data_IF_045073713432
#
_entry.id   IF_045073713432
#
_cell.length_a   1.000
_cell.length_b   1.000
_cell.length_c   1.000
_cell.angle_alpha   90.00
_cell.angle_beta   90.00
_cell.angle_gamma   90.00
#
_symmetry.space_group_name_H-M   'P 1'
#
loop_
_entity.id
_entity.type
_entity.pdbx_description
1 polymer ?
#
# COMPACT_ATOMS: atom_id res chain seq x y z
N UNK A 1 5.40 16.72 -5.22
CA UNK A 1 6.36 15.76 -4.82
C UNK A 1 7.68 16.09 -5.76
N UNK A 2 8.95 16.18 -5.68
CA UNK A 2 10.05 16.50 -6.28
C UNK A 2 10.89 15.15 -6.80
N UNK A 3 11.15 15.13 -7.91
CA UNK A 3 11.86 13.88 -9.31
C UNK A 3 12.62 12.41 -8.25
N UNK A 4 13.45 13.50 -7.91
CA UNK A 4 14.02 12.51 -7.06
C UNK A 4 13.34 11.78 -5.82
N UNK A 5 12.85 12.20 -4.73
CA UNK A 5 12.06 11.47 -3.81
C UNK A 5 10.88 10.44 -4.30
N UNK A 6 10.38 11.08 -5.47
CA UNK A 6 9.92 9.93 -6.31
C UNK A 6 10.61 8.79 -6.76
N UNK A 7 11.29 8.90 -7.76
CA UNK A 7 12.58 7.97 -7.71
C UNK A 7 12.69 6.71 -6.90
N UNK A 8 13.10 7.54 -5.61
CA UNK A 8 13.79 6.92 -4.20
C UNK A 8 12.23 5.52 -3.95
N UNK A 9 10.76 6.34 -3.78
CA UNK A 9 9.58 5.93 -3.41
C UNK A 9 9.56 4.86 -4.63
N UNK A 10 9.66 4.62 -6.20
CA UNK A 10 8.92 3.92 -7.16
C UNK A 10 10.44 2.63 -6.71
N UNK A 11 11.38 2.61 -6.29
CA UNK A 11 12.52 1.40 -5.94
C UNK A 11 11.98 0.89 -4.87
N UNK A 12 11.76 1.65 -3.82
CA UNK A 12 11.29 1.18 -2.79
C UNK A 12 10.64 -0.15 -2.94
N UNK A 13 8.80 0.76 -3.64
CA UNK A 13 7.79 0.29 -4.40
C UNK A 13 8.34 -1.08 -5.08
N UNK A 14 9.03 -1.18 -5.53
CA UNK A 14 9.48 -2.70 -6.38
C UNK A 14 10.16 -3.57 -5.90
N UNK A 15 10.49 -2.88 -3.97
CA UNK A 15 11.77 -4.21 -3.04
C UNK A 15 10.36 -4.58 -3.03
N UNK A 16 9.53 -3.53 -2.07
CA UNK A 16 8.55 -4.17 -1.19
C UNK A 16 7.29 -5.29 -2.06
N UNK A 17 7.26 -5.09 -3.26
CA UNK A 17 6.25 -5.75 -3.80
C UNK A 17 6.74 -6.66 -4.37
N UNK A 18 8.06 -7.13 -4.90
CA UNK A 18 8.63 -8.47 -4.69
C UNK A 18 8.78 -9.37 -4.32
N UNK A 19 8.77 -8.77 -2.33
CA UNK A 19 9.05 -9.45 -1.26
C UNK A 19 7.36 -9.93 -0.40
N UNK A 20 6.66 -9.48 -1.11
CA UNK A 20 4.94 -9.67 -0.94
C UNK A 20 4.17 -10.44 -2.11
N UNK A 21 2.91 -11.16 -0.75
CA UNK A 21 1.97 -12.19 -1.73
C UNK A 21 1.68 -11.51 -3.04
N UNK A 22 1.40 -10.44 -3.85
CA UNK A 22 1.13 -9.52 -4.68
C UNK A 22 2.07 -10.10 -5.98
N UNK A 23 3.40 -10.64 -5.76
CA UNK A 23 4.40 -11.17 -6.62
C UNK A 23 4.74 -12.73 -6.63
N UNK A 24 4.51 -13.29 -7.69
CA UNK A 24 4.60 -14.23 -8.13
C UNK A 24 6.12 -14.69 -9.16
N UNK A 25 6.59 -15.75 -8.70
CA UNK A 25 7.85 -16.02 -9.10
C UNK A 25 8.55 -15.91 -10.70
N UNK A 26 7.37 -15.74 -11.44
CA UNK A 26 7.62 -15.60 -12.88
C UNK A 26 7.89 -13.95 -13.27
N UNK A 27 7.73 -13.75 -12.47
CA UNK A 27 7.88 -11.93 -12.71
C UNK A 27 6.50 -11.10 -13.25
N UNK A 28 5.34 -11.98 -12.78
CA UNK A 28 4.12 -11.93 -12.31
C UNK A 28 3.11 -11.18 -11.13
N UNK A 29 2.14 -10.96 -11.99
CA UNK A 29 1.12 -9.81 -10.73
C UNK A 29 -0.37 -10.37 -11.39
N UNK A 30 -0.92 -10.77 -10.13
CA UNK A 30 -2.73 -11.12 -10.69
C UNK A 30 -3.22 -9.70 -11.71
N UNK A 31 -3.77 -10.16 -12.67
CA UNK A 31 -4.52 -8.82 -13.34
C UNK A 31 -5.69 -8.06 -11.98
N UNK A 32 -6.10 -8.84 -11.30
CA UNK A 32 -7.03 -7.95 -9.99
C UNK A 32 -6.37 -6.87 -8.96
N UNK A 33 -4.70 -6.42 -9.08
CA UNK A 33 -4.03 -5.80 -8.43
C UNK A 33 -3.99 -4.82 -9.11
N UNK A 34 -4.06 -4.64 -10.56
CA UNK A 34 -3.85 -3.03 -11.44
C UNK A 34 -5.00 -2.35 -11.16
N UNK A 35 -5.96 -2.93 -10.74
CA UNK A 35 -7.44 -2.12 -10.42
C UNK A 35 -7.46 -1.45 -8.77
N UNK A 36 -6.94 -2.50 -8.34
CA UNK A 36 -6.90 -2.62 -6.64
C UNK A 36 -5.55 -1.35 -6.43
N UNK A 37 -4.92 -1.62 -6.76
CA UNK A 37 -3.93 -0.19 -6.94
C UNK A 37 -4.12 1.02 -6.75
N UNK A 38 -4.73 1.17 -8.12
CA UNK A 38 -5.04 2.40 -9.31
C UNK A 38 -6.00 3.00 -7.97
N UNK A 39 -6.99 2.19 -7.33
CA UNK A 39 -8.03 2.65 -6.43
C UNK A 39 -7.71 3.22 -5.35
N UNK A 40 -6.55 2.85 -4.48
CA UNK A 40 -5.91 3.56 -3.40
C UNK A 40 -6.42 4.65 -3.21
N UNK A 41 -5.43 5.19 -3.85
CA UNK A 41 -5.52 7.01 -3.67
C UNK A 41 -6.66 7.79 -3.95
N UNK A 42 -7.08 7.44 -4.98
CA UNK A 42 -8.89 7.70 -5.59
C UNK A 42 -9.31 7.77 -4.08
N UNK A 43 -9.70 6.54 -3.54
CA UNK A 43 -10.79 6.05 -2.50
C UNK A 43 -10.11 6.85 -1.28
N UNK A 44 -9.01 6.95 -1.16
CA UNK A 44 -8.51 8.01 0.02
C UNK A 44 -8.56 9.51 -0.43
N UNK A 45 -8.72 9.99 -1.64
CA UNK A 45 -9.20 11.47 -2.17
C UNK A 45 -10.83 11.79 -2.01
N UNK A 46 -11.64 10.60 -2.02
CA UNK A 46 -12.93 10.76 -2.14
C UNK A 46 -13.40 10.70 -0.68
N UNK A 47 -13.01 9.53 -0.11
CA UNK A 47 -13.71 8.82 1.48
C UNK A 47 -12.68 9.02 2.58
N UNK A 48 -11.53 9.98 2.02
CA UNK A 48 -10.63 10.27 3.50
C UNK A 48 -9.96 8.67 3.67
N UNK A 49 -9.08 8.81 4.51
CA UNK A 49 -7.95 7.68 5.33
C UNK A 49 -8.85 7.03 5.97
N UNK A 50 -9.12 7.34 6.70
CA UNK A 50 -10.02 6.41 7.87
C UNK A 50 -10.77 5.28 7.43
N UNK A 51 -12.48 5.60 6.35
CA UNK A 51 -12.65 4.58 5.79
C UNK A 51 -12.00 3.91 4.65
N UNK A 52 -11.13 4.98 3.73
CA UNK A 52 -10.52 3.82 3.12
C UNK A 52 -9.24 2.47 3.79
N UNK A 53 -8.65 3.06 4.93
CA UNK A 53 -7.88 1.76 5.54
C UNK A 53 -9.01 0.71 6.17
N UNK A 54 -10.54 1.27 6.53
CA UNK A 54 -10.91 0.12 6.89
C UNK A 54 -11.64 -0.89 5.90
N UNK A 55 -11.76 0.00 4.70
CA UNK A 55 -12.19 -0.75 3.11
C UNK A 55 -11.05 -1.96 2.78
N UNK A 56 -10.05 -1.39 2.88
CA UNK A 56 -8.96 -2.17 2.11
C UNK A 56 -8.41 -3.80 3.04
N UNK A 57 -8.76 -2.48 4.86
CA UNK A 57 -8.31 -4.06 5.85
C UNK A 57 -9.15 -4.91 6.01
N UNK A 58 -10.60 -4.55 5.77
CA UNK A 58 -11.69 -5.87 5.76
C UNK A 58 -11.70 -7.06 4.65
N UNK A 59 -11.20 -6.29 3.80
CA UNK A 59 -11.14 -7.54 2.62
C UNK A 59 -9.59 -8.56 2.30
N UNK A 60 -10.00 -9.36 3.61
CA UNK A 60 -9.36 -10.36 3.86
C UNK A 60 -9.99 -11.35 4.52
N UNK A 61 -9.61 -12.63 3.26
CA UNK A 61 -10.24 -13.80 4.05
C UNK A 61 -8.74 -14.63 4.59
N UNK A 62 -8.86 -14.93 6.02
CA UNK A 62 -7.61 -15.78 7.30
C UNK A 62 -7.71 -17.26 6.17
N UNK A 63 -8.67 -17.03 5.06
CA UNK A 63 -8.81 -19.01 5.33
C UNK A 63 -8.44 -19.00 3.74
N UNK A 64 -8.09 -18.04 2.97
CA UNK A 64 -7.43 -17.94 1.70
C UNK A 64 -6.30 -16.67 1.42
N UNK A 65 -5.48 -16.65 2.16
CA UNK A 65 -4.31 -15.27 2.35
C UNK A 65 -3.98 -15.82 0.95
N UNK A 66 -3.94 -16.64 0.03
CA UNK A 66 -3.09 -16.09 -1.22
C UNK A 66 -4.07 -15.74 -2.00
N UNK A 67 -5.84 -14.88 -1.93
CA UNK A 67 -6.53 -14.66 -2.54
C UNK A 67 -6.04 -13.40 -2.84
N UNK A 68 -6.41 -12.56 -4.42
CA UNK A 68 -5.80 -11.27 -4.93
C UNK A 68 -7.00 -10.30 -4.12
N UNK A 69 -6.95 -9.54 -2.95
CA UNK A 69 -7.61 -9.08 -1.99
C UNK A 69 -6.71 -7.49 -2.11
N UNK A 70 -7.33 -6.75 -1.36
CA UNK A 70 -7.36 -5.43 -1.06
C UNK A 70 -6.25 -5.21 -0.22
N UNK A 71 -5.73 -5.89 0.71
CA UNK A 71 -5.20 -6.01 2.02
C UNK A 71 -3.95 -6.28 2.16
N UNK A 72 -3.69 -6.95 0.82
CA UNK A 72 -2.25 -7.31 0.34
C UNK A 72 -2.15 -5.70 -0.61
N UNK A 73 -2.22 -5.60 -1.06
CA UNK A 73 -2.05 -3.95 -1.98
C UNK A 73 -1.83 -3.00 -0.45
N UNK A 74 -2.17 -3.02 0.33
CA UNK A 74 -2.73 -1.89 1.54
C UNK A 74 -1.28 -2.69 2.42
N UNK A 75 -0.73 -3.93 2.44
CA UNK A 75 -0.06 -3.94 3.47
C UNK A 75 1.51 -3.80 2.62
N UNK A 76 1.20 -3.87 1.53
CA UNK A 76 2.84 -3.38 0.70
C UNK A 76 2.93 -1.71 0.90
N UNK A 77 1.79 -1.15 0.65
CA UNK A 77 2.11 0.41 1.19
C UNK A 77 2.27 0.91 1.87
N UNK A 78 2.02 0.38 3.26
CA UNK A 78 2.23 -0.27 5.00
C UNK A 78 3.72 -0.01 4.79
N UNK A 79 4.36 -1.21 3.94
CA UNK A 79 5.38 -1.11 4.36
C UNK A 79 6.71 -0.09 3.88
N UNK A 80 6.24 0.53 3.02
CA UNK A 80 7.04 1.58 2.66
C UNK A 80 6.94 3.30 3.60
N UNK A 81 6.25 3.38 4.42
CA UNK A 81 5.51 4.58 5.10
C UNK A 81 6.29 4.27 6.21
N UNK A 82 7.21 5.22 6.63
CA UNK A 82 7.77 5.75 7.83
C UNK A 82 6.79 6.23 8.97
N UNK A 83 7.26 5.30 9.91
CA UNK A 83 6.93 5.60 11.72
C UNK A 83 6.84 7.12 11.85
N UNK A 84 5.97 7.99 11.96
CA UNK A 84 6.05 9.61 13.04
C UNK A 84 6.84 9.26 14.52
N UNK A 85 7.46 9.87 14.18
CA UNK A 85 8.69 9.89 15.23
C UNK A 85 9.88 8.53 15.59
N UNK A 86 9.75 8.02 14.91
CA UNK A 86 10.23 6.65 14.98
C UNK A 86 11.33 6.69 13.58
N UNK A 87 12.60 6.05 13.70
CA UNK A 87 13.60 6.18 12.92
C UNK A 87 13.19 3.88 12.13
N UNK A 88 11.90 3.87 11.89
CA UNK A 88 11.59 2.55 11.41
C UNK A 88 9.78 2.50 9.95
N UNK A 89 9.48 1.76 9.85
CA UNK A 89 8.81 1.29 8.76
C UNK A 89 7.93 1.05 9.78
N UNK A 90 6.45 0.63 9.17
CA UNK A 90 5.06 0.05 9.78
C UNK A 90 5.34 -1.36 8.75
N UNK A 91 5.35 -2.42 9.82
CA UNK A 91 5.68 -3.87 9.56
C UNK A 91 4.72 -4.25 8.70
N UNK A 92 3.15 -3.78 8.30
CA UNK A 92 2.14 -4.71 7.92
C UNK A 92 1.12 -3.47 7.99
N UNK A 93 -0.40 -4.03 6.87
CA UNK A 93 -1.12 -3.00 7.15
C UNK A 93 -2.05 -3.12 8.38
N UNK A 94 -2.00 -4.27 9.51
CA UNK A 94 -2.60 -4.00 10.70
C UNK A 94 -2.10 -2.90 11.48
N UNK A 95 -0.59 -2.84 11.87
CA UNK A 95 -0.18 -1.80 12.75
C UNK A 95 -0.60 -0.29 11.81
N UNK A 96 -0.48 -0.23 10.53
CA UNK A 96 -0.67 1.38 10.01
C UNK A 96 -2.03 1.50 10.16
N UNK A 97 -3.49 0.31 10.30
CA UNK A 97 -4.33 0.50 10.84
C UNK A 97 -4.65 1.13 11.88
N UNK A 98 -4.31 0.08 13.31
CA UNK A 98 -3.87 0.57 14.64
C UNK A 98 -3.54 1.71 15.18
N UNK A 99 -2.23 2.68 14.24
CA UNK A 99 -1.18 3.47 14.30
C UNK A 99 -2.93 4.87 14.26
N UNK A 100 -3.26 4.69 12.86
CA UNK A 100 -4.30 5.66 12.58
C UNK A 100 -5.59 5.79 13.07
N UNK A 101 -6.33 4.74 14.48
CA UNK A 101 -6.96 4.47 14.77
C UNK A 101 -6.82 5.09 16.17
N UNK A 102 -5.42 5.23 16.51
CA UNK A 102 -5.20 6.38 17.96
C UNK A 102 -5.67 7.50 17.92
N UNK A 103 -5.67 7.79 19.09
CA UNK A 103 -5.95 9.09 19.65
C UNK A 103 -5.27 10.23 19.09
N UNK A 104 -3.67 10.03 18.90
CA UNK A 104 -2.25 10.68 18.46
C UNK A 104 -1.69 10.56 17.27
N UNK A 105 -2.77 9.85 16.00
CA UNK A 105 -2.67 10.02 14.55
C UNK A 105 -2.21 11.05 14.10
N UNK A 106 -1.36 11.54 13.62
CA UNK A 106 -1.48 12.40 12.79
C UNK A 106 -1.85 11.92 11.22
N UNK A 107 -3.18 11.89 10.83
CA UNK A 107 -3.53 11.31 9.71
C UNK A 107 -3.49 12.33 8.38
N UNK A 108 -3.36 13.61 8.40
CA UNK A 108 -2.26 14.17 7.13
C UNK A 108 -0.88 13.99 7.08
N UNK A 109 -0.23 13.23 7.78
CA UNK A 109 0.49 12.93 7.47
C UNK A 109 0.52 11.39 6.28
N UNK A 110 -0.47 10.40 7.19
CA UNK A 110 -0.83 9.13 6.55
C UNK A 110 -1.58 8.97 6.06
N UNK A 111 -2.34 10.30 5.68
CA UNK A 111 -3.09 10.46 4.09
C UNK A 111 -2.14 10.72 3.52
N UNK A 112 -1.35 11.64 3.44
CA UNK A 112 -0.06 11.99 2.27
C UNK A 112 0.75 10.83 1.71
N UNK A 113 1.29 10.08 2.64
CA UNK A 113 2.55 8.79 3.01
C UNK A 113 1.65 7.85 2.13
N UNK A 114 0.29 7.41 2.15
CA UNK A 114 -0.77 6.39 2.03
C UNK A 114 -0.87 6.85 0.03
N UNK A 115 -1.26 8.02 0.07
CA UNK A 115 -0.95 8.37 -1.76
C UNK A 115 -0.22 8.31 -2.39
N UNK A 116 1.23 8.73 -1.58
CA UNK A 116 2.37 9.06 -2.61
C UNK A 116 2.93 7.50 -2.91
N UNK A 117 3.04 6.46 -1.85
CA UNK A 117 3.27 5.33 -1.80
C UNK A 117 2.29 4.42 -2.91
N UNK A 118 1.16 5.03 -2.62
CA UNK A 118 0.21 4.24 -4.10
C UNK A 118 0.24 4.29 -5.19
N UNK A 119 0.47 5.78 -5.29
CA UNK A 119 1.03 5.89 -6.48
C UNK A 119 2.48 5.14 -7.40
N UNK A 120 3.39 5.30 -6.47
CA UNK A 120 4.45 4.66 -6.97
C UNK A 120 4.10 3.10 -6.96
N UNK A 121 3.34 2.27 -6.25
CA UNK A 121 3.36 1.20 -6.24
C UNK A 121 2.49 0.48 -7.27
N UNK A 122 1.29 1.76 -7.75
CA UNK A 122 0.41 1.77 -8.94
C UNK A 122 1.67 1.72 -10.56
N UNK A 123 2.21 2.79 -10.32
CA UNK A 123 3.61 3.04 -11.16
C UNK A 123 4.54 1.67 -11.83
N UNK A 124 4.87 1.00 -10.42
CA UNK A 124 5.97 -0.19 -10.87
C UNK A 124 4.86 -1.43 -10.91
N UNK A 125 3.57 -1.65 -10.65
CA UNK A 125 2.87 -2.60 -11.24
C UNK A 125 2.68 -2.76 -12.46
N UNK A 126 2.49 -1.68 -12.79
CA UNK A 126 2.35 -1.48 -14.68
C UNK A 126 3.50 -1.92 -15.66
N UNK A 127 4.44 -2.05 -14.86
CA UNK A 127 5.58 -2.67 -15.88
C UNK A 127 6.11 -3.98 -15.69
N UNK A 128 5.23 -4.83 -14.57
CA UNK A 128 5.34 -6.10 -14.49
C UNK A 128 4.38 -6.93 -15.80
N UNK A 129 4.12 -7.75 -16.38
CA UNK A 129 2.97 -8.79 -16.84
C UNK A 129 1.85 -9.25 -15.87
N UNK A 130 0.92 -8.64 -16.32
CA UNK A 130 -0.42 -9.20 -15.38
C UNK A 130 -1.26 -10.52 -16.34
N UNK A 131 -1.42 -11.73 -15.01
CA UNK A 131 -1.88 -12.80 -15.08
C UNK A 131 -2.97 -12.42 -14.58
#
# INVERSE_FOLDING_TARGET
MKKAKFNKLIILADEKLRNSNMYKNDDTIPEAYDGKTAALSVSVAMSDILPTLAIYYQDFDAKKPDKDCRRNVLNVVATMIDKPNEDAKFLDAEELVRYSVSGDADLQYIKKQVIDCAIALKHVVRTYKLV
#
